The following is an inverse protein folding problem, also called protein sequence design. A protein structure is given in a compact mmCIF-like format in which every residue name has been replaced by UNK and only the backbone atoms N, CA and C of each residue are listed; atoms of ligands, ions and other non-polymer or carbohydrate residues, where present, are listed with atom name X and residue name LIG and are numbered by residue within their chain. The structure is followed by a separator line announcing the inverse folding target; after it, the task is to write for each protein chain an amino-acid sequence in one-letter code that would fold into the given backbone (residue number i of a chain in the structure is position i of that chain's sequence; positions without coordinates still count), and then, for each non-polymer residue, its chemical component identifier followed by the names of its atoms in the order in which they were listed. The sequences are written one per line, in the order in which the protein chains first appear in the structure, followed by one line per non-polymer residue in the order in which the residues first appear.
data_IF_732777764104
#
_entry.id   IF_732777764104
#
_cell.length_a   1.000
_cell.length_b   1.000
_cell.length_c   1.000
_cell.angle_alpha   90.00
_cell.angle_beta   90.00
_cell.angle_gamma   90.00
#
_symmetry.space_group_name_H-M   'P 1'
#
loop_
_entity.id
_entity.type
_entity.pdbx_description
1 polymer ?
2 non-polymer ?
3 non-polymer ?
4 water ?
#
# COMPACT_ATOMS: atom_id res chain seq x y z
N UNK A 29 -16.04 -31.72 -7.00
CA UNK A 29 -16.56 -30.70 -6.04
C UNK A 29 -15.43 -29.78 -5.54
N UNK A 30 -14.25 -29.81 -6.19
CA UNK A 30 -13.21 -28.86 -5.88
C UNK A 30 -13.70 -27.45 -6.17
N UNK A 31 -13.35 -26.51 -5.28
CA UNK A 31 -13.70 -25.10 -5.42
C UNK A 31 -12.46 -24.40 -5.99
N UNK A 32 -12.62 -23.77 -7.14
CA UNK A 32 -11.61 -22.93 -7.77
C UNK A 32 -11.99 -21.47 -7.55
N UNK A 33 -11.09 -20.75 -6.88
CA UNK A 33 -11.29 -19.36 -6.53
C UNK A 33 -10.22 -18.54 -7.23
N UNK A 34 -10.63 -17.62 -8.06
CA UNK A 34 -9.68 -16.83 -8.82
C UNK A 34 -9.30 -15.58 -8.05
N UNK A 35 -8.03 -15.22 -8.01
CA UNK A 35 -7.50 -14.11 -7.23
C UNK A 35 -6.63 -13.30 -8.16
N UNK A 36 -7.05 -12.09 -8.51
CA UNK A 36 -6.28 -11.23 -9.40
C UNK A 36 -5.58 -10.13 -8.63
N UNK A 37 -4.40 -9.78 -9.06
CA UNK A 37 -3.75 -8.64 -8.45
C UNK A 37 -2.71 -8.05 -9.38
N UNK A 38 -2.27 -6.81 -9.11
CA UNK A 38 -1.44 -6.08 -10.05
C UNK A 38 0.07 -6.30 -9.95
N UNK A 39 0.52 -7.09 -9.00
CA UNK A 39 1.90 -7.02 -8.57
C UNK A 39 2.78 -8.05 -9.30
N UNK A 40 4.04 -7.66 -9.38
CA UNK A 40 5.05 -8.41 -10.12
C UNK A 40 5.49 -9.66 -9.37
N UNK A 41 6.03 -10.66 -10.11
CA UNK A 41 6.64 -11.83 -9.47
C UNK A 41 7.69 -11.41 -8.45
N UNK A 42 7.67 -12.10 -7.32
CA UNK A 42 8.62 -11.84 -6.25
C UNK A 42 8.34 -10.61 -5.42
N UNK A 43 7.33 -9.79 -5.75
CA UNK A 43 6.98 -8.64 -4.93
C UNK A 43 6.42 -9.09 -3.57
N UNK A 44 6.55 -8.24 -2.54
CA UNK A 44 6.08 -8.59 -1.21
C UNK A 44 4.59 -8.95 -1.15
N UNK A 45 3.78 -8.22 -1.93
CA UNK A 45 2.35 -8.52 -1.98
C UNK A 45 2.10 -9.83 -2.71
N UNK A 46 2.76 -10.06 -3.85
CA UNK A 46 2.67 -11.31 -4.57
C UNK A 46 3.01 -12.50 -3.68
N UNK A 47 4.11 -12.38 -2.93
CA UNK A 47 4.54 -13.48 -2.08
C UNK A 47 3.49 -13.81 -1.04
N UNK A 48 2.85 -12.77 -0.47
CA UNK A 48 1.77 -12.97 0.48
C UNK A 48 0.64 -13.80 -0.12
N UNK A 49 0.32 -13.55 -1.40
CA UNK A 49 -0.78 -14.24 -2.03
C UNK A 49 -0.39 -15.67 -2.44
N UNK A 50 0.90 -15.86 -2.74
CA UNK A 50 1.40 -17.22 -2.86
C UNK A 50 1.26 -18.00 -1.57
N UNK A 51 1.57 -17.36 -0.44
CA UNK A 51 1.43 -17.98 0.84
C UNK A 51 -0.04 -18.34 1.09
N UNK A 52 -0.94 -17.37 0.80
CA UNK A 52 -2.36 -17.60 0.94
C UNK A 52 -2.84 -18.81 0.16
N UNK A 53 -2.45 -18.88 -1.10
CA UNK A 53 -2.75 -20.04 -1.92
C UNK A 53 -2.30 -21.34 -1.22
N UNK A 54 -1.03 -21.36 -0.76
CA UNK A 54 -0.47 -22.57 -0.15
C UNK A 54 -1.30 -22.98 1.05
N UNK A 55 -1.67 -22.02 1.92
CA UNK A 55 -2.36 -22.32 3.15
C UNK A 55 -3.79 -22.78 2.90
N UNK A 56 -4.47 -22.19 1.90
CA UNK A 56 -5.81 -22.63 1.52
C UNK A 56 -5.76 -24.09 1.04
N UNK A 57 -4.75 -24.42 0.23
CA UNK A 57 -4.56 -25.79 -0.24
C UNK A 57 -4.29 -26.75 0.94
N UNK A 58 -3.44 -26.35 1.89
CA UNK A 58 -3.12 -27.21 3.02
C UNK A 58 -4.35 -27.42 3.89
N UNK A 59 -5.03 -26.34 4.26
CA UNK A 59 -6.12 -26.45 5.22
C UNK A 59 -7.32 -27.23 4.65
N UNK A 60 -7.48 -27.21 3.31
CA UNK A 60 -8.62 -27.82 2.64
C UNK A 60 -8.27 -29.20 2.08
N UNK A 61 -7.05 -29.66 2.32
CA UNK A 61 -6.54 -30.90 1.75
C UNK A 61 -6.75 -30.91 0.24
N UNK A 62 -6.57 -29.75 -0.39
CA UNK A 62 -6.63 -29.62 -1.83
C UNK A 62 -8.05 -29.42 -2.38
N UNK A 63 -9.08 -29.35 -1.53
CA UNK A 63 -10.47 -29.24 -1.97
C UNK A 63 -10.79 -27.81 -2.41
N UNK A 64 -9.99 -26.84 -1.94
CA UNK A 64 -10.15 -25.45 -2.33
C UNK A 64 -8.84 -25.00 -2.95
N UNK A 65 -8.92 -24.40 -4.13
CA UNK A 65 -7.72 -24.01 -4.85
C UNK A 65 -7.83 -22.53 -5.22
N UNK A 66 -6.85 -21.75 -4.77
CA UNK A 66 -6.68 -20.37 -5.21
C UNK A 66 -5.87 -20.37 -6.50
N UNK A 67 -6.44 -19.78 -7.56
CA UNK A 67 -5.79 -19.63 -8.83
C UNK A 67 -5.33 -18.18 -8.89
N UNK A 68 -4.03 -17.96 -8.89
CA UNK A 68 -3.41 -16.64 -8.88
C UNK A 68 -3.25 -16.06 -10.29
N UNK A 69 -3.64 -14.78 -10.44
CA UNK A 69 -3.50 -14.05 -11.68
C UNK A 69 -2.88 -12.70 -11.35
N UNK A 70 -1.60 -12.73 -11.06
CA UNK A 70 -0.86 -11.54 -10.70
C UNK A 70 -0.38 -10.73 -11.90
N UNK A 71 0.38 -9.67 -11.62
CA UNK A 71 1.08 -8.85 -12.60
C UNK A 71 0.09 -8.31 -13.61
N UNK A 72 -1.13 -7.95 -13.16
CA UNK A 72 -2.15 -7.37 -14.01
C UNK A 72 -2.60 -8.27 -15.17
N UNK A 73 -2.50 -9.61 -15.01
CA UNK A 73 -2.88 -10.60 -16.01
C UNK A 73 -4.37 -10.59 -16.33
N UNK A 74 -5.16 -9.99 -15.44
CA UNK A 74 -6.60 -9.92 -15.66
C UNK A 74 -7.03 -8.47 -15.81
N UNK A 75 -6.12 -7.54 -15.63
CA UNK A 75 -6.39 -6.13 -15.80
C UNK A 75 -5.65 -5.31 -14.78
N UNK A 76 -5.85 -3.99 -14.85
CA UNK A 76 -5.31 -3.07 -13.87
C UNK A 76 -6.00 -3.29 -12.51
N UNK A 77 -5.40 -2.69 -11.48
CA UNK A 77 -5.94 -2.66 -10.12
C UNK A 77 -7.44 -2.35 -10.17
N UNK A 78 -7.84 -1.24 -10.82
CA UNK A 78 -9.24 -0.87 -10.85
C UNK A 78 -10.08 -1.91 -11.59
N UNK A 79 -9.60 -2.40 -12.76
CA UNK A 79 -10.40 -3.33 -13.51
C UNK A 79 -10.69 -4.61 -12.70
N UNK A 80 -9.67 -5.17 -12.04
CA UNK A 80 -9.90 -6.43 -11.36
C UNK A 80 -10.76 -6.21 -10.09
N UNK A 81 -10.60 -5.06 -9.41
CA UNK A 81 -11.44 -4.81 -8.24
C UNK A 81 -12.88 -4.57 -8.68
N UNK A 82 -13.06 -3.89 -9.81
CA UNK A 82 -14.42 -3.79 -10.33
C UNK A 82 -15.02 -5.18 -10.50
N UNK A 83 -14.26 -6.09 -11.13
CA UNK A 83 -14.74 -7.43 -11.40
C UNK A 83 -15.08 -8.16 -10.09
N UNK A 84 -14.24 -8.01 -9.04
CA UNK A 84 -14.51 -8.64 -7.74
C UNK A 84 -15.79 -8.04 -7.13
N UNK A 85 -15.94 -6.72 -7.23
CA UNK A 85 -17.12 -6.07 -6.68
C UNK A 85 -18.39 -6.54 -7.38
N UNK A 86 -18.32 -6.75 -8.70
CA UNK A 86 -19.49 -7.14 -9.46
C UNK A 86 -19.73 -8.64 -9.40
N UNK A 87 -18.71 -9.45 -9.09
CA UNK A 87 -18.89 -10.87 -8.95
C UNK A 87 -18.39 -11.66 -10.17
N UNK A 88 -17.74 -11.02 -11.13
CA UNK A 88 -17.21 -11.79 -12.27
C UNK A 88 -15.83 -12.36 -11.94
N UNK A 89 -15.29 -11.99 -10.79
CA UNK A 89 -14.09 -12.55 -10.24
C UNK A 89 -14.37 -12.77 -8.76
N UNK A 90 -13.76 -13.77 -8.16
CA UNK A 90 -14.00 -14.04 -6.76
C UNK A 90 -13.20 -13.11 -5.85
N UNK A 91 -11.97 -12.86 -6.22
CA UNK A 91 -11.08 -12.08 -5.35
C UNK A 91 -10.18 -11.16 -6.16
N UNK A 92 -9.84 -10.02 -5.59
CA UNK A 92 -8.88 -9.10 -6.18
C UNK A 92 -8.22 -8.30 -5.07
N UNK A 93 -7.06 -7.74 -5.38
CA UNK A 93 -6.33 -6.92 -4.44
C UNK A 93 -6.11 -5.54 -5.04
N UNK A 94 -6.45 -4.48 -4.27
CA UNK A 94 -6.25 -3.10 -4.67
C UNK A 94 -5.50 -2.33 -3.62
N UNK A 95 -4.59 -1.47 -4.05
CA UNK A 95 -3.90 -0.63 -3.07
C UNK A 95 -4.92 0.26 -2.35
N UNK A 96 -4.60 0.66 -1.12
CA UNK A 96 -5.51 1.49 -0.36
C UNK A 96 -5.79 2.81 -1.06
N UNK A 97 -4.83 3.55 -1.67
CA UNK A 97 -5.22 4.75 -2.41
C UNK A 97 -6.17 4.44 -3.57
N UNK A 98 -5.99 3.30 -4.26
CA UNK A 98 -6.84 2.92 -5.38
C UNK A 98 -8.22 2.51 -4.91
N UNK A 99 -8.38 2.12 -3.65
CA UNK A 99 -9.70 1.85 -3.08
C UNK A 99 -10.53 3.13 -3.14
N UNK A 100 -9.96 4.29 -3.57
CA UNK A 100 -10.74 5.50 -3.83
C UNK A 100 -11.55 5.47 -5.13
N UNK A 101 -11.22 4.58 -6.06
CA UNK A 101 -12.13 4.34 -7.17
C UNK A 101 -13.45 3.75 -6.64
N UNK A 102 -13.54 3.33 -5.35
CA UNK A 102 -14.70 2.60 -4.84
C UNK A 102 -15.36 3.19 -3.59
N UNK A 103 -14.60 3.74 -2.65
CA UNK A 103 -15.18 4.41 -1.51
C UNK A 103 -14.19 5.47 -1.06
N UNK A 104 -14.66 6.45 -0.30
CA UNK A 104 -13.80 7.53 0.16
C UNK A 104 -13.22 7.26 1.54
N UNK A 105 -13.75 6.29 2.30
CA UNK A 105 -13.35 6.17 3.69
C UNK A 105 -11.90 5.71 3.75
N UNK A 106 -11.47 5.00 2.71
CA UNK A 106 -10.13 4.43 2.82
C UNK A 106 -9.10 5.54 2.82
N UNK A 107 -9.47 6.78 2.47
CA UNK A 107 -8.56 7.90 2.37
C UNK A 107 -7.86 8.14 3.71
N UNK A 108 -8.49 7.72 4.82
CA UNK A 108 -7.92 7.92 6.14
C UNK A 108 -6.45 7.47 6.16
N UNK A 109 -6.13 6.36 5.52
CA UNK A 109 -4.80 5.77 5.61
C UNK A 109 -3.76 6.55 4.84
N UNK A 110 -4.15 7.41 3.88
CA UNK A 110 -3.22 8.22 3.11
C UNK A 110 -2.80 9.48 3.85
N UNK A 111 -3.44 9.85 4.95
CA UNK A 111 -3.14 11.13 5.58
C UNK A 111 -1.68 11.17 6.01
N UNK A 112 -1.00 12.31 5.79
CA UNK A 112 0.45 12.34 6.07
C UNK A 112 0.70 12.22 7.56
N UNK A 113 1.52 11.25 7.96
CA UNK A 113 1.90 11.03 9.34
C UNK A 113 0.73 10.65 10.25
N UNK A 114 -0.37 10.09 9.70
CA UNK A 114 -1.36 9.54 10.61
C UNK A 114 -0.79 8.30 11.32
N UNK A 115 0.13 7.59 10.66
CA UNK A 115 0.83 6.47 11.29
C UNK A 115 2.34 6.65 11.08
N UNK A 116 3.13 5.93 11.89
CA UNK A 116 4.56 5.86 11.74
C UNK A 116 5.02 4.46 12.04
N UNK A 117 6.16 4.03 11.45
CA UNK A 117 6.61 2.66 11.65
C UNK A 117 6.81 2.19 13.09
N UNK A 118 7.13 3.10 14.00
CA UNK A 118 7.33 2.76 15.40
C UNK A 118 6.11 2.02 15.98
N UNK A 119 4.89 2.31 15.50
CA UNK A 119 3.66 1.84 16.13
C UNK A 119 2.99 0.77 15.26
N UNK A 120 3.75 0.19 14.34
CA UNK A 120 3.16 -0.69 13.32
C UNK A 120 2.47 -1.92 13.94
N UNK A 121 3.04 -2.51 15.00
CA UNK A 121 2.42 -3.70 15.56
C UNK A 121 1.06 -3.39 16.16
N UNK A 122 0.89 -2.23 16.76
CA UNK A 122 -0.39 -1.84 17.30
C UNK A 122 -1.38 -1.61 16.17
N UNK A 123 -0.91 -1.06 15.04
CA UNK A 123 -1.81 -0.83 13.92
C UNK A 123 -2.33 -2.16 13.40
N UNK A 124 -1.42 -3.09 13.20
CA UNK A 124 -1.78 -4.42 12.76
C UNK A 124 -2.82 -5.07 13.68
N UNK A 125 -2.58 -5.00 15.00
CA UNK A 125 -3.47 -5.59 15.98
C UNK A 125 -4.87 -5.02 15.80
N UNK A 126 -4.95 -3.69 15.68
CA UNK A 126 -6.23 -3.00 15.58
C UNK A 126 -6.99 -3.41 14.32
N UNK A 127 -6.26 -3.57 13.20
CA UNK A 127 -6.85 -4.06 11.98
C UNK A 127 -7.28 -5.52 12.14
N UNK A 128 -6.42 -6.35 12.70
CA UNK A 128 -6.66 -7.79 12.81
C UNK A 128 -7.84 -8.11 13.74
N UNK A 129 -7.87 -7.49 14.91
CA UNK A 129 -8.70 -7.99 16.00
C UNK A 129 -9.53 -6.88 16.65
N UNK A 130 -9.39 -5.61 16.22
CA UNK A 130 -9.98 -4.51 16.95
C UNK A 130 -11.14 -3.78 16.26
N UNK A 131 -11.61 -2.68 16.85
CA UNK A 131 -12.72 -1.91 16.36
C UNK A 131 -12.43 -1.41 14.94
N UNK A 132 -11.17 -1.01 14.66
CA UNK A 132 -10.80 -0.57 13.33
C UNK A 132 -11.11 -1.62 12.26
N UNK A 133 -10.63 -2.85 12.47
CA UNK A 133 -10.91 -3.93 11.55
C UNK A 133 -12.41 -4.16 11.37
N UNK A 134 -13.20 -4.03 12.43
CA UNK A 134 -14.63 -4.27 12.31
C UNK A 134 -15.27 -3.17 11.47
N UNK A 135 -14.86 -1.92 11.68
CA UNK A 135 -15.36 -0.80 10.90
C UNK A 135 -15.04 -1.00 9.42
N UNK A 136 -13.81 -1.41 9.13
CA UNK A 136 -13.35 -1.58 7.76
C UNK A 136 -14.16 -2.71 7.12
N UNK A 137 -14.50 -3.75 7.90
CA UNK A 137 -15.36 -4.82 7.40
C UNK A 137 -16.71 -4.25 6.97
N UNK A 138 -17.26 -3.35 7.76
CA UNK A 138 -18.56 -2.76 7.49
C UNK A 138 -18.51 -1.93 6.22
N UNK A 139 -17.43 -1.15 6.05
CA UNK A 139 -17.28 -0.29 4.89
C UNK A 139 -17.19 -1.19 3.65
N UNK A 140 -16.40 -2.25 3.72
CA UNK A 140 -16.22 -3.13 2.58
C UNK A 140 -17.56 -3.76 2.19
N UNK A 141 -18.34 -4.20 3.20
CA UNK A 141 -19.62 -4.85 2.90
C UNK A 141 -20.51 -3.90 2.11
N UNK A 142 -20.47 -2.61 2.44
CA UNK A 142 -21.35 -1.61 1.84
C UNK A 142 -21.06 -1.48 0.35
N UNK A 143 -19.85 -1.87 -0.08
CA UNK A 143 -19.48 -1.84 -1.49
C UNK A 143 -19.28 -3.25 -2.08
N UNK A 144 -19.87 -4.25 -1.42
CA UNK A 144 -19.99 -5.56 -2.05
C UNK A 144 -18.81 -6.49 -1.79
N UNK A 145 -17.99 -6.17 -0.79
CA UNK A 145 -16.70 -6.82 -0.60
C UNK A 145 -16.51 -7.34 0.83
N UNK A 146 -15.66 -8.37 0.96
CA UNK A 146 -15.26 -8.98 2.23
C UNK A 146 -13.74 -8.95 2.28
N UNK A 147 -13.14 -8.24 3.25
CA UNK A 147 -11.69 -8.24 3.39
C UNK A 147 -11.17 -9.61 3.81
N UNK A 148 -10.03 -9.98 3.19
CA UNK A 148 -9.36 -11.23 3.52
C UNK A 148 -7.91 -11.00 3.95
N UNK A 149 -7.17 -10.09 3.29
CA UNK A 149 -5.85 -9.72 3.78
C UNK A 149 -5.64 -8.21 3.62
N UNK A 150 -5.11 -7.57 4.67
CA UNK A 150 -4.65 -6.20 4.64
C UNK A 150 -3.13 -6.20 4.39
N UNK A 151 -2.74 -6.55 3.20
CA UNK A 151 -1.33 -6.77 2.89
C UNK A 151 -0.56 -5.48 3.16
N UNK A 152 0.63 -5.64 3.76
CA UNK A 152 1.51 -4.51 3.96
C UNK A 152 2.04 -4.04 2.61
N UNK A 153 2.11 -2.72 2.44
CA UNK A 153 2.58 -2.12 1.18
C UNK A 153 3.48 -0.88 1.38
N UNK A 154 3.68 -0.51 2.62
CA UNK A 154 4.81 0.20 3.13
C UNK A 154 4.66 1.70 3.17
N UNK A 155 5.73 2.34 3.64
CA UNK A 155 5.84 3.75 3.78
C UNK A 155 6.68 4.34 2.66
N UNK A 156 6.15 5.35 2.01
CA UNK A 156 6.87 6.01 0.90
C UNK A 156 7.87 7.02 1.46
N UNK A 157 9.02 7.17 0.77
CA UNK A 157 10.09 8.09 1.07
C UNK A 157 10.40 8.94 -0.15
N UNK A 158 10.83 10.17 0.05
CA UNK A 158 11.26 11.04 -1.05
C UNK A 158 12.67 10.65 -1.50
N UNK A 159 12.80 10.71 -2.84
CA UNK A 159 14.09 10.42 -3.48
C UNK A 159 14.30 11.45 -4.59
N UNK A 160 15.60 11.69 -4.94
CA UNK A 160 15.94 12.62 -6.00
C UNK A 160 17.07 12.06 -6.85
N UNK A 161 17.13 12.60 -8.07
CA UNK A 161 18.20 12.24 -9.04
C UNK A 161 19.49 13.01 -8.81
N UNK A 162 19.40 14.31 -8.48
CA UNK A 162 20.60 15.16 -8.44
C UNK A 162 20.65 16.13 -7.28
N UNK A 163 19.51 16.60 -6.78
CA UNK A 163 19.51 17.57 -5.70
C UNK A 163 19.57 16.88 -4.34
N UNK A 164 20.59 17.11 -3.51
CA UNK A 164 20.65 16.46 -2.23
C UNK A 164 19.47 16.90 -1.34
N UNK A 165 18.88 15.87 -0.69
CA UNK A 165 17.79 16.08 0.26
C UNK A 165 18.17 15.42 1.57
N UNK A 166 18.27 16.23 2.61
CA UNK A 166 18.61 15.76 3.94
C UNK A 166 17.75 16.46 4.98
N UNK A 167 16.96 17.47 4.58
CA UNK A 167 16.18 18.29 5.49
C UNK A 167 14.84 18.60 4.85
N UNK A 168 13.89 19.06 5.68
CA UNK A 168 12.61 19.54 5.17
C UNK A 168 12.78 20.67 4.15
N UNK A 169 13.67 21.62 4.47
CA UNK A 169 13.86 22.78 3.60
C UNK A 169 14.43 22.35 2.24
N UNK A 170 15.24 21.31 2.21
CA UNK A 170 15.76 20.81 0.95
C UNK A 170 14.66 20.37 -0.01
N UNK A 171 13.41 20.12 0.47
CA UNK A 171 12.34 19.70 -0.39
C UNK A 171 11.69 20.88 -1.12
N UNK A 172 11.93 22.10 -0.62
CA UNK A 172 11.29 23.26 -1.20
C UNK A 172 11.72 23.40 -2.66
N UNK A 173 10.73 23.58 -3.51
CA UNK A 173 10.89 23.82 -4.94
C UNK A 173 11.33 22.58 -5.72
N UNK A 174 11.37 21.43 -5.05
CA UNK A 174 11.70 20.22 -5.78
C UNK A 174 10.54 19.88 -6.71
N UNK A 175 10.83 19.56 -7.98
CA UNK A 175 9.81 19.10 -8.88
C UNK A 175 9.64 17.60 -8.69
N UNK A 176 8.45 17.16 -8.25
CA UNK A 176 8.29 15.80 -7.75
C UNK A 176 7.15 15.12 -8.47
N UNK A 177 7.42 13.94 -9.02
CA UNK A 177 6.35 13.17 -9.63
C UNK A 177 5.35 12.74 -8.57
N UNK A 178 4.06 12.82 -8.92
CA UNK A 178 3.02 12.21 -8.09
C UNK A 178 2.18 11.28 -8.94
N UNK A 179 1.41 10.45 -8.24
CA UNK A 179 0.27 9.74 -8.78
C UNK A 179 -0.90 10.74 -8.89
N UNK A 180 -2.08 10.22 -9.21
CA UNK A 180 -3.27 11.06 -9.30
C UNK A 180 -4.01 11.16 -7.96
N UNK A 181 -3.35 10.83 -6.86
CA UNK A 181 -3.92 10.93 -5.53
C UNK A 181 -3.96 12.38 -5.09
N UNK A 182 -5.15 12.91 -4.74
CA UNK A 182 -5.18 14.29 -4.26
C UNK A 182 -4.44 14.54 -2.96
N UNK A 183 -4.38 13.53 -2.09
CA UNK A 183 -3.61 13.70 -0.87
C UNK A 183 -2.12 13.76 -1.21
N UNK A 184 -1.64 12.96 -2.15
CA UNK A 184 -0.24 12.97 -2.52
C UNK A 184 0.17 14.37 -3.04
N UNK A 185 -0.68 14.95 -3.90
CA UNK A 185 -0.44 16.26 -4.48
C UNK A 185 -0.41 17.34 -3.38
N UNK A 186 -1.40 17.26 -2.47
CA UNK A 186 -1.53 18.25 -1.40
C UNK A 186 -0.34 18.16 -0.44
N UNK A 187 0.13 16.93 -0.18
CA UNK A 187 1.30 16.78 0.70
C UNK A 187 2.50 17.49 0.08
N UNK A 188 2.74 17.20 -1.21
CA UNK A 188 3.89 17.83 -1.86
C UNK A 188 3.79 19.33 -1.81
N UNK A 189 2.62 19.89 -2.13
CA UNK A 189 2.41 21.32 -2.10
C UNK A 189 2.63 21.88 -0.70
N UNK A 190 2.17 21.13 0.31
CA UNK A 190 2.32 21.61 1.67
C UNK A 190 3.78 21.72 2.04
N UNK A 191 4.63 20.81 1.53
CA UNK A 191 6.05 20.89 1.81
C UNK A 191 6.78 21.88 0.90
N UNK A 192 6.07 22.67 0.14
CA UNK A 192 6.72 23.67 -0.69
C UNK A 192 7.32 23.08 -1.98
N UNK A 193 6.89 21.86 -2.30
CA UNK A 193 7.40 21.18 -3.48
C UNK A 193 6.54 21.56 -4.68
N UNK A 194 6.99 21.18 -5.87
CA UNK A 194 6.23 21.41 -7.07
C UNK A 194 5.79 20.07 -7.64
N UNK A 195 4.60 19.59 -7.27
CA UNK A 195 4.07 18.31 -7.77
C UNK A 195 3.70 18.28 -9.24
N UNK A 196 4.10 17.20 -9.93
CA UNK A 196 3.62 16.99 -11.29
C UNK A 196 3.10 15.58 -11.40
N UNK A 197 1.79 15.38 -11.56
CA UNK A 197 1.24 14.05 -11.78
C UNK A 197 1.69 13.51 -13.13
N UNK A 198 2.37 12.36 -13.08
CA UNK A 198 2.86 11.67 -14.28
C UNK A 198 2.51 10.20 -14.11
N UNK A 199 2.06 9.57 -15.19
CA UNK A 199 1.84 8.15 -15.19
C UNK A 199 3.10 7.39 -14.83
N UNK A 200 2.91 6.21 -14.25
CA UNK A 200 4.05 5.39 -13.92
C UNK A 200 4.94 5.11 -15.16
N UNK A 201 4.30 4.84 -16.28
CA UNK A 201 5.08 4.50 -17.48
C UNK A 201 5.98 5.62 -17.96
N UNK A 202 5.63 6.88 -17.64
CA UNK A 202 6.37 8.05 -18.08
C UNK A 202 7.38 8.52 -17.03
N UNK A 203 7.40 7.86 -15.88
CA UNK A 203 8.15 8.36 -14.75
C UNK A 203 9.65 8.21 -14.91
N UNK A 204 10.12 7.03 -15.34
CA UNK A 204 11.55 6.84 -15.51
C UNK A 204 12.15 7.87 -16.47
N UNK A 205 11.49 8.05 -17.62
CA UNK A 205 11.95 9.00 -18.63
C UNK A 205 11.98 10.42 -18.03
N UNK A 206 10.92 10.77 -17.30
CA UNK A 206 10.88 12.08 -16.66
C UNK A 206 12.05 12.29 -15.70
N UNK A 207 12.36 11.30 -14.87
CA UNK A 207 13.54 11.39 -13.99
C UNK A 207 14.83 11.47 -14.80
N UNK A 208 14.95 10.61 -15.81
CA UNK A 208 16.18 10.52 -16.58
C UNK A 208 16.43 11.83 -17.33
N UNK A 209 15.38 12.41 -17.92
CA UNK A 209 15.49 13.56 -18.79
C UNK A 209 15.44 14.88 -18.01
N UNK A 210 15.12 14.83 -16.70
CA UNK A 210 15.07 16.01 -15.83
C UNK A 210 13.78 16.81 -15.89
N UNK A 211 12.66 16.28 -16.36
CA UNK A 211 11.40 17.01 -16.29
C UNK A 211 10.81 16.98 -14.87
N UNK A 212 11.26 16.04 -14.02
CA UNK A 212 11.06 16.09 -12.56
C UNK A 212 12.39 15.84 -11.89
N UNK A 213 12.54 16.27 -10.63
CA UNK A 213 13.76 16.14 -9.87
C UNK A 213 13.76 14.90 -8.95
N UNK A 214 12.59 14.30 -8.74
CA UNK A 214 12.42 13.22 -7.80
C UNK A 214 10.99 12.69 -7.77
N UNK A 215 10.73 11.88 -6.76
CA UNK A 215 9.48 11.15 -6.59
C UNK A 215 9.42 10.69 -5.14
N UNK A 216 8.34 10.01 -4.80
CA UNK A 216 8.20 9.44 -3.46
C UNK A 216 7.58 8.06 -3.53
N UNK A 217 8.27 7.08 -3.00
CA UNK A 217 7.78 5.73 -3.11
C UNK A 217 8.55 4.87 -2.12
N UNK A 218 8.20 3.59 -2.05
CA UNK A 218 8.97 2.65 -1.23
C UNK A 218 10.30 2.32 -1.90
N UNK A 219 11.30 2.01 -1.08
CA UNK A 219 12.56 1.61 -1.71
C UNK A 219 12.39 0.35 -2.52
N UNK A 220 11.57 -0.61 -2.06
CA UNK A 220 11.48 -1.84 -2.81
C UNK A 220 10.81 -1.60 -4.16
N UNK A 221 9.76 -0.79 -4.27
CA UNK A 221 9.15 -0.55 -5.57
C UNK A 221 10.12 0.21 -6.48
N UNK A 222 10.90 1.14 -5.92
CA UNK A 222 11.86 1.90 -6.73
C UNK A 222 12.96 0.99 -7.23
N UNK A 223 13.53 0.16 -6.35
CA UNK A 223 14.60 -0.76 -6.75
C UNK A 223 14.07 -1.77 -7.76
N UNK A 224 12.87 -2.29 -7.54
CA UNK A 224 12.32 -3.33 -8.38
C UNK A 224 11.99 -2.76 -9.76
N UNK A 225 11.64 -1.45 -9.84
CA UNK A 225 11.34 -0.77 -11.08
C UNK A 225 12.63 -0.23 -11.74
N UNK A 226 13.76 -0.38 -11.03
CA UNK A 226 15.14 -0.04 -11.44
C UNK A 226 15.31 1.48 -11.59
N UNK A 227 14.45 2.24 -10.90
CA UNK A 227 14.65 3.67 -10.76
C UNK A 227 15.94 3.95 -10.01
N UNK A 228 16.51 2.96 -9.29
CA UNK A 228 17.74 3.11 -8.53
C UNK A 228 18.81 3.75 -9.44
N UNK A 229 18.90 3.24 -10.67
CA UNK A 229 19.86 3.69 -11.69
C UNK A 229 19.97 5.19 -11.82
N UNK A 230 18.84 5.91 -11.73
CA UNK A 230 18.80 7.34 -11.99
C UNK A 230 18.75 8.14 -10.68
N UNK A 231 18.70 7.49 -9.52
CA UNK A 231 18.60 8.24 -8.25
C UNK A 231 19.96 8.41 -7.58
N UNK A 232 20.06 9.44 -6.74
CA UNK A 232 21.24 9.64 -5.93
C UNK A 232 20.98 9.89 -4.45
N UNK A 233 19.77 10.36 -4.07
CA UNK A 233 19.53 10.68 -2.69
C UNK A 233 18.14 10.17 -2.27
N UNK A 234 18.04 9.90 -0.97
CA UNK A 234 16.78 9.45 -0.40
C UNK A 234 16.75 10.00 1.03
N UNK A 235 15.53 10.28 1.54
CA UNK A 235 15.30 10.52 2.97
C UNK A 235 14.22 9.57 3.45
N UNK A 236 14.29 9.19 4.71
CA UNK A 236 13.32 8.32 5.38
C UNK A 236 12.08 9.08 5.80
N UNK A 237 11.49 9.81 4.88
CA UNK A 237 10.37 10.70 5.20
C UNK A 237 9.17 9.90 5.68
N UNK A 238 8.85 8.73 5.14
CA UNK A 238 7.75 7.92 5.60
C UNK A 238 6.47 8.76 5.65
N UNK A 239 6.23 9.56 4.60
CA UNK A 239 5.20 10.59 4.60
C UNK A 239 3.86 10.06 4.07
N UNK A 240 3.82 8.83 3.64
CA UNK A 240 2.58 8.16 3.25
C UNK A 240 2.68 6.70 3.62
N UNK A 241 1.55 6.12 4.01
CA UNK A 241 1.42 4.71 4.35
C UNK A 241 0.33 4.11 3.48
N UNK A 242 0.54 2.89 3.04
CA UNK A 242 -0.51 2.19 2.32
C UNK A 242 -0.44 0.68 2.50
N UNK A 243 -1.55 0.09 2.13
CA UNK A 243 -1.75 -1.35 2.15
C UNK A 243 -2.22 -1.80 0.79
N UNK A 244 -2.23 -3.12 0.59
CA UNK A 244 -2.81 -3.73 -0.62
C UNK A 244 -3.89 -4.67 -0.10
N UNK A 245 -5.15 -4.31 -0.40
CA UNK A 245 -6.32 -4.90 0.22
C UNK A 245 -6.89 -6.03 -0.62
N UNK A 246 -6.72 -7.26 -0.13
CA UNK A 246 -7.27 -8.42 -0.76
C UNK A 246 -8.73 -8.56 -0.31
N UNK A 247 -9.63 -8.52 -1.31
CA UNK A 247 -11.05 -8.57 -1.07
C UNK A 247 -11.65 -9.74 -1.81
N UNK A 248 -12.65 -10.36 -1.20
CA UNK A 248 -13.49 -11.33 -1.86
C UNK A 248 -14.86 -10.70 -2.13
N UNK A 249 -15.43 -11.03 -3.26
CA UNK A 249 -16.83 -10.65 -3.50
C UNK A 249 -17.68 -11.12 -2.32
N UNK A 250 -18.47 -10.24 -1.67
CA UNK A 250 -19.18 -10.64 -0.48
C UNK A 250 -20.29 -11.66 -0.75
N UNK A 251 -21.07 -11.46 -1.84
CA UNK A 251 -22.08 -12.45 -2.15
C UNK A 251 -21.45 -13.83 -2.33
N UNK A 252 -20.31 -13.89 -3.04
CA UNK A 252 -19.63 -15.15 -3.20
C UNK A 252 -19.21 -15.72 -1.85
N UNK A 253 -18.53 -14.92 -1.01
CA UNK A 253 -18.16 -15.40 0.31
C UNK A 253 -19.37 -15.96 1.06
N UNK A 254 -20.49 -15.22 1.03
CA UNK A 254 -21.68 -15.59 1.81
C UNK A 254 -22.34 -16.85 1.24
N UNK A 255 -22.00 -17.23 0.01
CA UNK A 255 -22.47 -18.45 -0.61
C UNK A 255 -21.69 -19.70 -0.20
N UNK A 256 -20.54 -19.53 0.47
CA UNK A 256 -19.67 -20.64 0.75
C UNK A 256 -20.12 -21.30 2.06
N UNK A 257 -19.83 -22.61 2.20
CA UNK A 257 -19.97 -23.27 3.48
C UNK A 257 -19.09 -22.63 4.55
N UNK A 258 -19.53 -22.68 5.81
CA UNK A 258 -18.84 -22.08 6.94
C UNK A 258 -17.41 -22.59 7.00
N UNK A 259 -17.17 -23.86 6.78
CA UNK A 259 -15.80 -24.39 6.91
C UNK A 259 -14.87 -23.73 5.88
N UNK A 260 -15.40 -23.40 4.70
CA UNK A 260 -14.61 -22.84 3.62
C UNK A 260 -14.39 -21.36 3.92
N UNK A 261 -15.40 -20.67 4.44
CA UNK A 261 -15.20 -19.33 4.91
C UNK A 261 -14.04 -19.29 5.89
N UNK A 262 -14.06 -20.20 6.88
CA UNK A 262 -13.04 -20.24 7.93
C UNK A 262 -11.66 -20.53 7.34
N UNK A 263 -11.55 -21.42 6.38
CA UNK A 263 -10.28 -21.72 5.77
C UNK A 263 -9.76 -20.43 5.13
N UNK A 264 -10.61 -19.67 4.45
CA UNK A 264 -10.16 -18.48 3.73
C UNK A 264 -9.72 -17.41 4.75
N UNK A 265 -10.51 -17.19 5.79
CA UNK A 265 -10.27 -16.20 6.81
C UNK A 265 -8.94 -16.54 7.50
N UNK A 266 -8.77 -17.82 7.88
CA UNK A 266 -7.57 -18.16 8.63
C UNK A 266 -6.34 -18.11 7.74
N UNK A 267 -6.47 -18.61 6.52
CA UNK A 267 -5.36 -18.59 5.59
C UNK A 267 -4.93 -17.14 5.39
N UNK A 268 -5.90 -16.23 5.27
CA UNK A 268 -5.58 -14.84 5.07
C UNK A 268 -4.82 -14.25 6.25
N UNK A 269 -5.29 -14.48 7.45
CA UNK A 269 -4.67 -13.95 8.66
C UNK A 269 -3.26 -14.52 8.79
N UNK A 270 -3.11 -15.83 8.60
CA UNK A 270 -1.79 -16.46 8.74
C UNK A 270 -0.84 -15.97 7.64
N UNK A 271 -1.28 -15.97 6.38
CA UNK A 271 -0.43 -15.49 5.32
C UNK A 271 0.01 -14.06 5.60
N UNK A 272 -0.87 -13.25 6.17
CA UNK A 272 -0.53 -11.87 6.40
C UNK A 272 0.60 -11.76 7.42
N UNK A 273 0.64 -12.66 8.41
CA UNK A 273 1.70 -12.60 9.42
C UNK A 273 3.05 -12.78 8.71
N UNK A 274 3.11 -13.71 7.77
CA UNK A 274 4.31 -13.93 6.99
C UNK A 274 4.57 -12.73 6.09
N UNK A 275 3.52 -12.22 5.42
CA UNK A 275 3.70 -11.18 4.43
C UNK A 275 4.23 -9.91 5.10
N UNK A 276 3.79 -9.58 6.31
CA UNK A 276 4.26 -8.36 6.95
C UNK A 276 5.76 -8.48 7.28
N UNK A 277 6.16 -9.68 7.67
CA UNK A 277 7.54 -9.95 8.01
C UNK A 277 8.40 -9.95 6.76
N UNK A 278 7.95 -10.61 5.68
CA UNK A 278 8.66 -10.68 4.42
C UNK A 278 8.85 -9.26 3.88
N UNK A 279 7.84 -8.40 4.03
CA UNK A 279 7.91 -7.02 3.57
C UNK A 279 9.11 -6.32 4.22
N UNK A 280 9.25 -6.45 5.54
CA UNK A 280 10.35 -5.85 6.29
C UNK A 280 11.67 -6.32 5.70
N UNK A 281 11.77 -7.61 5.38
CA UNK A 281 13.02 -8.18 4.89
C UNK A 281 13.33 -7.63 3.49
N UNK A 282 12.34 -7.61 2.60
CA UNK A 282 12.54 -7.07 1.26
C UNK A 282 12.86 -5.57 1.29
N UNK A 283 12.24 -4.81 2.19
CA UNK A 283 12.53 -3.38 2.28
C UNK A 283 13.98 -3.16 2.72
N UNK A 284 14.46 -3.94 3.70
CA UNK A 284 15.86 -3.91 4.11
C UNK A 284 16.75 -4.18 2.90
N UNK A 285 16.45 -5.23 2.16
CA UNK A 285 17.23 -5.64 0.99
C UNK A 285 17.27 -4.52 -0.05
N UNK A 286 16.15 -3.79 -0.23
CA UNK A 286 16.08 -2.71 -1.17
C UNK A 286 16.92 -1.52 -0.71
N UNK A 287 16.88 -1.22 0.57
CA UNK A 287 17.68 -0.13 1.10
C UNK A 287 19.15 -0.47 0.95
N UNK A 288 19.52 -1.71 1.23
CA UNK A 288 20.92 -2.11 1.02
C UNK A 288 21.31 -1.96 -0.44
N UNK A 289 20.42 -2.31 -1.37
CA UNK A 289 20.74 -2.12 -2.78
C UNK A 289 20.95 -0.63 -3.07
N UNK A 290 20.14 0.26 -2.49
CA UNK A 290 20.32 1.68 -2.68
C UNK A 290 21.74 2.05 -2.29
N UNK A 291 22.15 1.62 -1.12
CA UNK A 291 23.42 2.04 -0.55
C UNK A 291 24.55 1.46 -1.39
N UNK A 292 24.42 0.20 -1.81
CA UNK A 292 25.39 -0.42 -2.69
C UNK A 292 25.54 0.35 -4.00
N UNK A 293 24.46 0.90 -4.54
CA UNK A 293 24.48 1.60 -5.82
C UNK A 293 24.81 3.09 -5.64
N UNK A 294 25.25 3.48 -4.44
CA UNK A 294 25.81 4.82 -4.25
C UNK A 294 24.77 5.89 -3.90
N UNK A 295 23.55 5.45 -3.53
CA UNK A 295 22.54 6.40 -3.11
C UNK A 295 22.79 6.77 -1.67
N UNK A 296 22.76 8.08 -1.37
CA UNK A 296 22.90 8.60 -0.02
C UNK A 296 21.51 8.59 0.64
N UNK A 297 21.35 7.72 1.63
CA UNK A 297 20.10 7.57 2.37
C UNK A 297 20.24 8.27 3.71
N UNK A 298 19.58 9.41 3.84
CA UNK A 298 19.66 10.20 5.05
C UNK A 298 18.56 9.79 6.02
N UNK A 299 18.96 9.55 7.26
CA UNK A 299 18.09 9.36 8.40
C UNK A 299 17.81 10.74 8.99
N UNK A 300 16.57 11.23 8.79
CA UNK A 300 16.12 12.52 9.24
C UNK A 300 16.28 12.64 10.75
N UNK A 301 16.77 13.80 11.15
CA UNK A 301 16.81 14.08 12.58
C UNK A 301 15.41 14.27 13.17
N UNK A 302 15.28 14.19 14.49
CA UNK A 302 14.01 14.52 15.11
C UNK A 302 13.47 15.86 14.69
N UNK A 303 14.33 16.87 14.65
CA UNK A 303 13.93 18.22 14.28
C UNK A 303 13.35 18.24 12.87
N UNK A 304 14.01 17.56 11.93
CA UNK A 304 13.55 17.60 10.54
C UNK A 304 12.25 16.79 10.36
N UNK A 305 12.13 15.65 11.04
CA UNK A 305 10.88 14.90 11.01
C UNK A 305 9.76 15.78 11.49
N UNK A 306 10.00 16.48 12.61
CA UNK A 306 8.92 17.27 13.16
C UNK A 306 8.45 18.37 12.22
N UNK A 307 9.34 18.91 11.41
CA UNK A 307 9.01 19.91 10.41
C UNK A 307 8.13 19.24 9.35
N UNK A 308 8.47 18.02 8.92
CA UNK A 308 7.64 17.35 7.91
C UNK A 308 6.21 17.12 8.42
N UNK A 309 6.10 16.72 9.68
CA UNK A 309 4.80 16.45 10.30
C UNK A 309 4.00 17.75 10.38
N UNK A 310 4.61 18.82 10.86
CA UNK A 310 3.82 20.03 11.04
C UNK A 310 3.47 20.69 9.72
N UNK A 311 4.35 20.57 8.71
CA UNK A 311 4.07 21.25 7.46
C UNK A 311 2.97 20.52 6.71
N UNK A 312 2.88 19.18 6.91
CA UNK A 312 1.86 18.42 6.23
C UNK A 312 0.54 18.32 6.99
N UNK A 313 0.49 18.66 8.29
CA UNK A 313 -0.77 18.52 9.01
C UNK A 313 -1.93 19.31 8.40
N UNK A 314 -1.74 20.51 7.77
CA UNK A 314 -2.89 21.20 7.16
C UNK A 314 -3.63 20.37 6.11
N UNK A 315 -2.98 19.36 5.54
CA UNK A 315 -3.64 18.50 4.58
C UNK A 315 -4.84 17.80 5.21
N UNK A 316 -4.74 17.43 6.49
CA UNK A 316 -5.83 16.78 7.17
C UNK A 316 -7.07 17.71 7.21
N UNK A 317 -6.88 19.00 7.43
CA UNK A 317 -7.99 19.94 7.46
C UNK A 317 -8.58 20.14 6.07
N UNK A 318 -7.71 20.05 5.06
CA UNK A 318 -8.19 20.21 3.70
C UNK A 318 -9.19 19.14 3.35
N UNK A 319 -8.94 17.91 3.77
CA UNK A 319 -9.72 16.75 3.41
C UNK A 319 -10.68 16.26 4.49
N UNK A 320 -10.90 17.13 5.51
CA UNK A 320 -11.61 16.75 6.72
C UNK A 320 -13.07 16.37 6.40
N UNK A 321 -13.63 17.07 5.43
CA UNK A 321 -15.04 16.87 5.16
C UNK A 321 -15.25 15.59 4.38
N UNK A 322 -14.17 14.96 3.90
CA UNK A 322 -14.29 13.76 3.11
C UNK A 322 -13.89 12.49 3.87
N UNK A 323 -13.34 12.58 5.11
CA UNK A 323 -12.86 11.43 5.88
C UNK A 323 -13.56 11.39 7.25
N UNK A 324 -14.24 10.29 7.66
CA UNK A 324 -15.00 10.32 8.92
C UNK A 324 -14.08 10.54 10.11
N UNK A 325 -14.44 11.44 11.02
CA UNK A 325 -13.66 11.64 12.24
C UNK A 325 -13.44 10.38 13.06
N UNK A 326 -14.45 9.49 13.11
CA UNK A 326 -14.39 8.29 13.90
C UNK A 326 -13.27 7.39 13.39
N UNK A 327 -13.09 7.38 12.07
CA UNK A 327 -12.07 6.53 11.48
C UNK A 327 -10.68 7.09 11.79
N UNK A 328 -10.48 8.38 11.62
CA UNK A 328 -9.23 9.02 12.01
C UNK A 328 -8.91 8.64 13.46
N UNK A 329 -9.93 8.71 14.33
CA UNK A 329 -9.70 8.48 15.74
C UNK A 329 -9.26 7.03 16.00
N UNK A 330 -9.84 6.06 15.30
CA UNK A 330 -9.46 4.67 15.49
C UNK A 330 -8.01 4.48 15.05
N UNK A 331 -7.63 5.09 13.91
CA UNK A 331 -6.24 4.92 13.48
C UNK A 331 -5.30 5.63 14.46
N UNK A 332 -5.62 6.83 14.92
CA UNK A 332 -4.74 7.54 15.81
C UNK A 332 -4.56 6.82 17.15
N UNK A 333 -5.59 6.11 17.63
CA UNK A 333 -5.50 5.35 18.87
C UNK A 333 -4.41 4.28 18.87
N UNK A 334 -4.01 3.85 17.67
CA UNK A 334 -3.00 2.83 17.53
C UNK A 334 -1.59 3.43 17.69
N UNK A 335 -1.47 4.76 17.71
CA UNK A 335 -0.19 5.45 17.62
C UNK A 335 0.20 6.12 18.94
N UNK A 336 -0.49 5.79 20.04
CA UNK A 336 -0.27 6.46 21.33
C UNK A 336 0.66 5.60 22.20
X LIG B 1 3.10 4.76 -8.88
X LIG B 1 3.24 4.87 -7.49
X LIG B 1 1.74 4.47 -9.24
X LIG B 1 1.31 5.08 -10.37
X LIG B 1 3.69 4.05 -9.22
X LIG B 1 3.37 5.60 -9.31
X LIG B 1 4.03 5.08 -7.28
X LIG B 1 1.17 4.75 -8.50
X LIG B 1 1.65 3.50 -9.34
X LIG B 1 0.51 4.84 -10.52
X LIG C 1 -12.97 -9.48 7.27
X LIG C 1 -13.19 -8.60 8.34
X LIG C 1 -11.82 -10.33 7.58
X LIG C 1 -11.92 -11.59 7.03
X LIG C 1 -12.78 -8.97 6.46
X LIG C 1 -13.76 -10.03 7.13
X LIG C 1 -13.86 -8.11 8.17
X LIG C 1 -11.75 -10.42 8.56
X LIG C 1 -11.01 -9.90 7.25
X LIG C 1 -11.25 -12.03 7.24
X LIG D 1 -17.82 7.07 -1.94
X LIG D 1 -18.59 7.72 -2.90
X LIG D 1 -18.03 7.59 -0.58
X LIG D 1 -17.51 6.79 0.45
X LIG D 1 -16.88 7.17 -2.18
X LIG D 1 -18.04 6.12 -1.96
X LIG D 1 -18.43 7.38 -3.66
X LIG D 1 -18.99 7.69 -0.43
X LIG D 1 -17.62 8.48 -0.52
X LIG D 1 -17.68 7.17 1.19
X LIG E 1 -12.75 -27.96 2.27
X LIG F 1 -0.83 7.87 -11.95
X LIG G 1 5.22 11.04 -2.68
X LIG G 1 4.53 9.91 -2.39
X LIG G 1 4.64 12.31 -3.08
X LIG G 1 4.93 12.62 -4.43
X LIG G 1 5.83 10.79 -3.40
X LIG G 1 5.77 11.23 -1.90
X LIG G 1 5.07 9.29 -2.18
X LIG G 1 5.01 13.01 -2.51
X LIG G 1 3.68 12.27 -2.96
X LIG G 1 4.59 13.38 -4.62
#
# INVERSE_FOLDING_TARGET
MKHLLKAGALVALACIVTLTAGAQAHAAKRINIRLAHPMAPGNNVTVGYEKFKELVAEKSNGRVRIQLFGNCMLGSDRVTMEAAQRGTLEMASSSSPNMANFSKQWMVFDLPYITSPEHQQKLYKAIDDGELGKKLDEIAASIGLKPIMYSEYGYRNFVTTKKPIKTADDLKNLKVRTTDSPIEVAVAAALGMAPTPISWGETYTALQQGTVDGEGNTFSLLNDAKHTEVLKYAIDSAHNYSMHLLMMNKAYYDSLPANVQQILTEAGREALTYQRSITSELEKKAEDAFIEQGITVTRLSPEERAKLVERTRPVWDKFKDDIPAELIKLVQETQQ
EDO C1 O1 C2 O2 H11 H12 HO1 H21 H22 HO2
EDO C1 O1 C2 O2 H11 H12 HO1 H21 H22 HO2
EDO C1 O1 C2 O2 H11 H12 HO1 H21 H22 HO2
CL CL
CL CL
EDO C1 O1 C2 O2 H11 H12 HO1 H21 H22 HO2
#
